data_IF_800500459850
#
_entry.id   IF_800500459850
#
_cell.length_a   1.000
_cell.length_b   1.000
_cell.length_c   1.000
_cell.angle_alpha   90.00
_cell.angle_beta   90.00
_cell.angle_gamma   90.00
#
_symmetry.space_group_name_H-M   'P 1'
#
loop_
_entity.id
_entity.type
_entity.pdbx_description
1 polymer ?
#
# COMPACT_ATOMS: atom_id res chain seq x y z
N UNK A 1 1.02 -4.08 27.09
CA UNK A 1 -0.29 -3.42 26.87
C UNK A 1 0.40 -2.11 26.38
N UNK A 2 0.62 -1.50 25.16
CA UNK A 2 0.82 -0.20 24.69
C UNK A 2 -0.16 0.84 24.67
N UNK A 3 0.40 1.57 24.96
CA UNK A 3 -0.54 3.18 25.45
C UNK A 3 -0.39 4.21 24.01
N UNK A 4 -1.56 4.39 24.21
CA UNK A 4 -1.83 5.32 22.89
C UNK A 4 -0.48 6.33 23.24
N UNK A 5 -0.43 6.88 24.42
CA UNK A 5 0.70 7.76 24.11
C UNK A 5 2.42 7.50 23.37
N UNK A 6 2.88 6.00 23.50
CA UNK A 6 3.76 5.63 23.03
C UNK A 6 3.44 5.37 21.66
N UNK A 7 2.67 5.18 21.35
CA UNK A 7 2.31 5.24 19.90
C UNK A 7 2.35 6.38 19.10
N UNK A 8 1.87 7.45 19.54
CA UNK A 8 2.10 9.14 19.52
C UNK A 8 3.70 9.58 19.22
N UNK A 9 4.40 9.07 20.52
CA UNK A 9 5.84 9.43 20.35
C UNK A 9 6.56 8.23 19.11
N UNK A 10 6.84 7.24 18.97
CA UNK A 10 7.54 6.59 17.75
C UNK A 10 6.69 7.19 16.85
N UNK A 11 5.53 7.65 16.03
CA UNK A 11 5.45 8.45 15.15
C UNK A 11 5.72 9.54 15.02
N UNK A 12 6.26 10.61 15.92
CA UNK A 12 6.87 11.77 15.73
C UNK A 12 8.15 11.38 15.85
N UNK A 13 8.55 10.35 16.03
CA UNK A 13 9.96 10.45 16.27
C UNK A 13 10.70 9.53 14.50
N UNK A 14 10.07 8.47 13.77
CA UNK A 14 9.97 8.16 12.68
C UNK A 14 9.69 9.60 11.87
N UNK A 15 8.63 10.53 12.30
CA UNK A 15 8.65 11.58 11.58
C UNK A 15 9.83 12.38 11.90
N UNK A 16 10.68 12.46 12.74
CA UNK A 16 11.88 13.04 12.77
C UNK A 16 13.28 12.36 11.91
N UNK A 17 12.77 11.63 11.31
CA UNK A 17 13.86 10.60 10.74
C UNK A 17 14.48 9.66 11.59
N UNK A 18 14.43 9.38 12.68
CA UNK A 18 14.83 8.48 13.61
C UNK A 18 14.88 6.75 12.92
N UNK A 19 15.79 6.24 12.78
CA UNK A 19 15.71 4.67 11.95
C UNK A 19 14.60 4.04 12.85
N UNK A 20 13.96 3.17 12.21
CA UNK A 20 13.22 2.00 12.80
C UNK A 20 13.98 1.20 14.03
N UNK A 21 15.18 0.52 13.26
CA UNK A 21 15.83 0.11 14.18
C UNK A 21 16.14 0.62 15.82
N UNK A 22 16.27 2.05 15.60
CA UNK A 22 16.92 2.36 16.87
C UNK A 22 15.46 2.19 17.79
N UNK A 23 14.37 2.69 17.21
CA UNK A 23 13.79 2.54 18.10
C UNK A 23 12.99 1.92 18.78
N UNK A 24 13.49 0.40 17.89
CA UNK A 24 13.10 -1.17 17.82
C UNK A 24 14.08 -1.34 19.48
N UNK A 25 14.91 -0.73 19.38
CA UNK A 25 16.19 -1.13 20.47
C UNK A 25 15.64 -0.11 21.95
N UNK A 26 15.04 0.74 21.33
CA UNK A 26 14.86 1.96 22.88
C UNK A 26 13.98 1.17 23.62
N UNK A 27 12.73 0.46 22.77
CA UNK A 27 11.60 0.06 23.58
C UNK A 27 11.38 -1.23 23.78
N UNK A 28 13.00 -1.42 23.31
CA UNK A 28 13.05 -2.97 23.70
C UNK A 28 13.96 -2.84 25.40
N UNK A 29 14.70 -1.91 25.05
CA UNK A 29 15.66 -1.54 26.31
C UNK A 29 14.41 -0.60 27.39
N UNK A 30 13.07 -0.37 27.44
CA UNK A 30 12.72 0.35 27.96
C UNK A 30 11.33 -0.67 28.72
N UNK A 31 11.64 -2.23 28.66
CA UNK A 31 11.08 -3.27 28.68
C UNK A 31 9.94 -3.74 28.02
N UNK A 32 9.31 -3.31 26.99
CA UNK A 32 8.43 -3.79 26.19
C UNK A 32 8.38 -4.88 25.76
N UNK A 33 7.07 -5.91 25.73
CA UNK A 33 7.19 -7.30 25.10
C UNK A 33 7.70 -6.80 23.11
N UNK A 34 8.23 -7.84 23.02
CA UNK A 34 8.42 -8.10 21.42
C UNK A 34 7.46 -8.04 20.54
N UNK A 35 6.40 -8.84 21.45
CA UNK A 35 5.14 -8.57 20.74
C UNK A 35 4.45 -7.62 20.26
N UNK A 36 4.75 -6.56 21.75
CA UNK A 36 3.81 -5.53 21.25
C UNK A 36 4.83 -4.69 20.47
N UNK A 37 6.04 -4.91 20.18
CA UNK A 37 6.90 -3.89 19.36
C UNK A 37 6.54 -4.19 18.29
N UNK A 38 6.39 -5.77 17.77
CA UNK A 38 6.38 -5.85 16.57
C UNK A 38 4.96 -5.76 15.72
N UNK A 39 4.01 -5.34 16.97
CA UNK A 39 2.39 -5.19 16.30
C UNK A 39 2.46 -3.56 16.00
N UNK A 40 3.24 -2.63 16.36
CA UNK A 40 3.73 -1.42 16.53
C UNK A 40 4.35 -1.03 15.10
N UNK A 41 5.17 -1.90 14.55
CA UNK A 41 5.93 -1.53 13.23
C UNK A 41 5.39 -2.94 12.32
N UNK A 42 4.16 -3.05 12.40
CA UNK A 42 3.88 -3.82 11.60
C UNK A 42 3.50 -3.16 9.94
N UNK A 43 4.54 -3.88 8.87
CA UNK A 43 4.94 -3.40 7.46
C UNK A 43 3.26 -2.99 6.96
N UNK A 44 3.35 -1.22 6.41
CA UNK A 44 2.13 -1.13 6.00
C UNK A 44 1.49 -1.83 4.90
N UNK A 45 0.49 -2.33 4.79
CA UNK A 45 -0.17 -3.32 3.80
C UNK A 45 -0.27 -2.39 2.58
N UNK A 46 0.87 -2.41 1.80
CA UNK A 46 0.54 -1.54 0.53
C UNK A 46 -0.44 -2.00 -0.26
N UNK A 47 -0.99 -0.47 -0.63
CA UNK A 47 -2.46 -1.35 -1.38
C UNK A 47 -2.53 -0.92 -2.92
N UNK A 48 -2.48 -1.91 -3.16
CA UNK A 48 -1.87 -2.13 -5.01
C UNK A 48 -3.43 -1.40 -5.87
N UNK A 49 -4.23 -1.62 -5.07
CA UNK A 49 -5.34 -1.14 -5.93
C UNK A 49 -5.12 0.35 -6.87
N UNK A 50 -4.68 1.57 -5.84
CA UNK A 50 -4.57 2.64 -6.45
C UNK A 50 -3.54 2.86 -7.71
N UNK A 51 -2.26 1.84 -7.52
CA UNK A 51 -1.26 1.67 -9.00
C UNK A 51 -2.57 0.83 -9.89
N UNK A 52 -2.99 -0.06 -9.85
CA UNK A 52 -4.22 -0.64 -10.61
C UNK A 52 -4.25 1.03 -11.40
N UNK A 53 -5.18 1.04 -11.12
CA UNK A 53 -6.11 2.29 -11.08
C UNK A 53 -5.83 3.42 -12.38
N UNK A 54 -4.74 3.91 -11.49
CA UNK A 54 -3.37 4.61 -12.36
C UNK A 54 -2.97 4.42 -13.56
N UNK A 55 -2.22 3.18 -13.56
CA UNK A 55 -1.81 2.60 -14.46
C UNK A 55 -3.13 2.52 -15.42
N UNK A 56 -4.15 1.65 -15.17
CA UNK A 56 -4.90 1.88 -16.36
C UNK A 56 -5.63 2.85 -17.22
N UNK A 57 -5.90 4.25 -16.40
CA UNK A 57 -5.93 5.26 -16.73
C UNK A 57 -4.89 5.86 -17.70
N UNK A 58 -3.25 5.56 -17.65
CA UNK A 58 -2.76 6.00 -18.40
C UNK A 58 -2.65 4.90 -19.47
N UNK A 59 -2.37 3.58 -19.46
CA UNK A 59 -2.92 2.77 -20.81
C UNK A 59 -3.92 2.96 -21.52
N UNK A 60 -5.30 3.83 -20.76
CA UNK A 60 -5.95 3.93 -21.74
C UNK A 60 -6.36 4.86 -22.81
N UNK A 61 -5.56 5.87 -22.01
CA UNK A 61 -4.74 7.29 -22.99
C UNK A 61 -4.31 6.95 -23.94
N UNK A 62 -3.52 5.94 -23.53
CA UNK A 62 -1.84 5.73 -24.74
C UNK A 62 -3.00 4.95 -25.55
N UNK A 63 -3.50 4.25 -25.58
CA UNK A 63 -3.89 2.75 -25.98
C UNK A 63 -4.75 3.70 -26.80
N UNK A 64 -6.01 4.94 -26.21
CA UNK A 64 -6.73 5.04 -27.62
C UNK A 64 -5.86 6.39 -28.55
N UNK A 65 -4.65 6.65 -28.01
CA UNK A 65 -4.00 7.03 -28.74
C UNK A 65 -3.06 6.50 -29.72
N UNK A 66 -2.48 5.08 -29.84
CA UNK A 66 -2.26 4.40 -30.56
C UNK A 66 -2.97 3.44 -31.25
N UNK A 67 -4.67 3.54 -31.10
CA UNK A 67 -5.36 2.90 -31.92
C UNK A 67 -5.66 3.94 -33.15
N UNK A 68 -5.83 4.70 -32.90
CA UNK A 68 -5.91 6.25 -33.66
C UNK A 68 -4.63 6.27 -34.44
N UNK A 69 -3.53 6.38 -34.48
CA UNK A 69 -2.49 5.94 -35.26
C UNK A 69 -2.00 4.95 -35.89
N UNK A 70 -1.93 3.98 -34.94
CA UNK A 70 -1.55 2.63 -35.80
C UNK A 70 -2.37 1.62 -35.84
N UNK A 71 -3.51 1.67 -35.74
CA UNK A 71 -4.68 0.59 -35.60
C UNK A 71 -4.67 -0.99 -34.60
N UNK A 72 -3.67 -0.19 -33.27
CA UNK A 72 -3.22 -1.54 -32.51
C UNK A 72 -4.05 -1.41 -30.96
N UNK A 73 -5.04 -2.64 -30.52
CA UNK A 73 -5.64 -2.36 -29.58
C UNK A 73 -5.27 -3.11 -28.62
N UNK A 74 -3.97 -3.33 -28.62
CA UNK A 74 -3.28 -4.47 -27.40
C UNK A 74 -3.04 -3.67 -25.99
N UNK A 75 -2.79 -2.20 -25.85
CA UNK A 75 -3.07 -1.39 -24.95
C UNK A 75 -4.20 -0.74 -24.58
N UNK A 76 -5.34 -0.76 -25.21
CA UNK A 76 -6.65 -0.91 -24.81
C UNK A 76 -7.23 -2.41 -24.08
N UNK A 77 -6.94 -3.58 -24.58
CA UNK A 77 -6.97 -4.73 -24.17
C UNK A 77 -6.04 -4.82 -22.48
N UNK A 78 -4.90 -3.96 -22.80
CA UNK A 78 -4.13 -4.21 -21.45
C UNK A 78 -4.68 -3.52 -20.06
N UNK A 79 -5.41 -1.97 -20.81
CA UNK A 79 -6.16 -1.17 -19.76
C UNK A 79 -6.98 -1.88 -19.17
N UNK A 80 -8.00 -2.53 -20.27
CA UNK A 80 -9.05 -3.32 -19.64
C UNK A 80 -8.86 -4.10 -18.52
N UNK A 81 -7.92 -5.43 -18.92
CA UNK A 81 -7.22 -6.35 -17.89
C UNK A 81 -7.26 -5.66 -16.66
N UNK A 82 -6.20 -4.81 -16.19
CA UNK A 82 -6.12 -3.34 -14.96
C UNK A 82 -7.27 -3.26 -14.30
N UNK A 83 -8.49 -2.90 -14.88
CA UNK A 83 -9.42 -2.61 -14.31
C UNK A 83 -10.03 -3.88 -13.92
N UNK A 84 -10.31 -4.92 -14.61
CA UNK A 84 -10.80 -6.04 -14.43
C UNK A 84 -10.03 -6.30 -12.92
N UNK A 85 -8.63 -6.58 -12.88
CA UNK A 85 -7.82 -6.77 -11.64
C UNK A 85 -7.97 -6.33 -10.37
N UNK A 86 -8.21 -4.41 -10.71
CA UNK A 86 -9.22 -4.13 -9.33
C UNK A 86 -10.37 -4.33 -8.97
N UNK A 87 -11.15 -4.72 -9.76
CA UNK A 87 -12.41 -5.41 -9.39
C UNK A 87 -12.78 -6.63 -8.98
N UNK A 88 -11.79 -7.45 -9.21
CA UNK A 88 -11.58 -8.47 -8.49
C UNK A 88 -10.69 -8.09 -7.01
N UNK A 89 -9.89 -7.61 -6.81
CA UNK A 89 -9.04 -7.07 -5.78
C UNK A 89 -10.02 -6.75 -4.79
N UNK A 90 -11.20 -5.73 -5.51
CA UNK A 90 -12.01 -5.10 -4.56
C UNK A 90 -12.54 -6.19 -3.41
N UNK A 91 -13.30 -7.00 -4.58
CA UNK A 91 -14.38 -8.30 -4.10
C UNK A 91 -13.72 -8.97 -3.25
N UNK A 92 -12.63 -9.06 -3.57
CA UNK A 92 -11.49 -10.23 -2.39
C UNK A 92 -11.94 -9.37 -1.01
N UNK A 93 -11.32 -8.19 -1.03
CA UNK A 93 -11.22 -7.48 0.36
C UNK A 93 -12.97 -7.09 1.25
N UNK A 94 -13.75 -6.96 0.25
CA UNK A 94 -15.52 -7.28 1.07
C UNK A 94 -15.61 -8.35 1.28
N UNK A 95 -15.39 -9.08 0.81
CA UNK A 95 -15.26 -10.69 0.98
C UNK A 95 -14.78 -11.38 2.37
N UNK A 96 -13.61 -11.25 2.25
CA UNK A 96 -12.70 -10.93 3.40
C UNK A 96 -13.38 -9.97 4.86
N UNK A 97 -13.92 -9.25 4.85
CA UNK A 97 -14.02 -7.88 5.65
C UNK A 97 -15.74 -8.35 6.30
N UNK A 98 -16.23 -9.69 5.56
CA UNK A 98 -17.42 -9.88 6.16
C UNK A 98 -16.87 -11.04 6.96
#
# INVERSE_FOLDING_TARGET
>A
MLTDEIKKRVRKDLRSGVPEGELKNQLAEEGYAEADIKELFRPHKYDMRSWYLSFAVIFLLAGIYWVMRYGGIKLLLLSGAMVSAYFLEKKRLEKNSA
#
